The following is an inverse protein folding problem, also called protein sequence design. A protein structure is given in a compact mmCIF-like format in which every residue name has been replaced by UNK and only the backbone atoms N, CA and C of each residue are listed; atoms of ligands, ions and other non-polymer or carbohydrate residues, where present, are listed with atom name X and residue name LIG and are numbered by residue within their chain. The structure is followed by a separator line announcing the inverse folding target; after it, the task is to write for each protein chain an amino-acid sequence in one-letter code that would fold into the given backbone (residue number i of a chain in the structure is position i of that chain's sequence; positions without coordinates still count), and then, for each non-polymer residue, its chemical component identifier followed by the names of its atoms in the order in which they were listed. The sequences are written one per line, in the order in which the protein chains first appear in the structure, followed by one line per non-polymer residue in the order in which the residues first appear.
data_IF_509133283560
#
_entry.id   IF_509133283560
#
_cell.length_a   1.000
_cell.length_b   1.000
_cell.length_c   1.000
_cell.angle_alpha   90.00
_cell.angle_beta   90.00
_cell.angle_gamma   90.00
#
_symmetry.space_group_name_H-M   'P 1'
#
loop_
_entity.id
_entity.type
_entity.pdbx_description
1 polymer ?
#
# COMPACT_ATOMS: atom_id res chain seq x y z
N UNK A 1 20.85 8.46 2.85
CA UNK A 1 19.70 8.00 2.65
C UNK A 1 18.71 8.82 3.87
N UNK A 2 17.47 8.60 2.86
CA UNK A 2 16.70 9.09 3.78
C UNK A 2 16.02 8.30 5.35
N UNK A 3 15.48 9.09 5.96
CA UNK A 3 15.17 8.57 7.08
C UNK A 3 13.15 7.62 6.65
N UNK A 4 13.01 8.47 5.97
CA UNK A 4 11.81 8.46 5.64
C UNK A 4 11.83 6.53 4.64
N UNK A 5 12.61 6.76 3.66
CA UNK A 5 12.61 6.01 2.47
C UNK A 5 12.79 4.35 3.76
N UNK A 6 14.14 4.46 4.75
CA UNK A 6 14.35 3.47 5.48
C UNK A 6 12.91 3.04 5.85
N UNK A 7 12.06 3.41 6.56
CA UNK A 7 10.72 3.63 7.50
C UNK A 7 9.97 2.41 6.40
N UNK A 8 9.97 3.43 4.77
CA UNK A 8 9.00 2.77 4.06
C UNK A 8 9.26 1.23 3.68
N UNK A 9 10.96 1.48 3.27
CA UNK A 9 11.39 -0.27 3.59
C UNK A 9 11.11 -1.06 4.34
N UNK A 10 11.42 -0.75 5.61
CA UNK A 10 10.86 -1.64 6.89
C UNK A 10 9.15 -2.21 6.28
N UNK A 11 8.34 -1.19 6.32
CA UNK A 11 7.09 -1.98 6.42
C UNK A 11 7.14 -2.69 5.38
N UNK A 12 7.69 -2.33 3.95
CA UNK A 12 7.71 -3.16 2.61
C UNK A 12 7.91 -4.99 3.25
N UNK A 13 9.03 -4.93 3.97
CA UNK A 13 9.81 -6.34 4.35
C UNK A 13 8.60 -6.73 4.97
N UNK A 14 7.82 -6.25 5.76
CA UNK A 14 7.02 -7.10 6.58
C UNK A 14 5.79 -7.53 5.35
N UNK A 15 5.52 -6.74 4.55
CA UNK A 15 4.51 -7.34 3.54
C UNK A 15 4.94 -8.33 2.42
N UNK A 16 6.29 -8.18 2.30
CA UNK A 16 6.56 -9.41 1.44
C UNK A 16 6.66 -10.42 2.17
N UNK A 17 6.52 -10.44 3.64
CA UNK A 17 6.55 -12.09 4.66
C UNK A 17 4.74 -12.26 4.31
N UNK A 18 3.91 -11.59 3.98
CA UNK A 18 2.45 -11.38 3.97
C UNK A 18 2.11 -11.10 5.47
N UNK A 19 2.95 -10.50 5.80
CA UNK A 19 2.56 -9.46 7.30
C UNK A 19 2.15 -8.33 6.96
N UNK A 20 0.78 -8.36 7.48
CA UNK A 20 0.35 -7.01 7.33
C UNK A 20 -0.29 -6.16 8.58
N UNK A 21 0.03 -6.84 9.75
CA UNK A 21 -0.56 -6.35 11.00
C UNK A 21 0.51 -5.61 11.58
N UNK A 22 1.32 -5.01 11.68
CA UNK A 22 2.21 -4.02 11.76
C UNK A 22 1.62 -2.64 12.13
N UNK A 23 1.41 -1.82 12.65
CA UNK A 23 0.84 -0.18 12.78
C UNK A 23 1.72 0.52 13.54
N UNK A 24 2.95 -0.15 13.98
CA UNK A 24 3.58 0.87 15.04
C UNK A 24 4.43 2.23 13.67
N UNK A 25 4.05 2.07 12.53
CA UNK A 25 4.60 3.08 11.82
C UNK A 25 3.83 3.98 11.29
N UNK A 26 2.44 4.04 11.78
CA UNK A 26 1.47 4.71 12.05
C UNK A 26 0.92 5.73 12.86
N UNK A 27 0.96 6.68 12.12
CA UNK A 27 0.16 7.76 12.77
C UNK A 27 -0.89 7.59 13.36
N UNK A 28 -1.19 8.05 14.96
CA UNK A 28 -2.71 7.69 15.76
C UNK A 28 -3.79 7.96 14.86
N UNK A 29 -3.79 8.99 14.16
CA UNK A 29 -4.51 9.71 13.04
C UNK A 29 -4.67 9.33 11.84
N UNK A 30 -3.25 8.53 11.31
CA UNK A 30 -3.59 8.03 9.79
C UNK A 30 -4.70 7.93 8.99
N UNK A 31 -4.34 8.48 7.79
CA UNK A 31 -5.43 8.33 6.52
C UNK A 31 -4.95 7.29 5.98
N UNK A 32 -5.88 6.11 5.48
CA UNK A 32 -5.69 4.83 4.34
C UNK A 32 -6.73 4.77 3.20
N UNK A 33 -5.76 5.57 2.17
CA UNK A 33 -7.24 5.87 1.25
C UNK A 33 -7.11 4.73 -0.20
N UNK A 34 -8.13 3.98 -0.30
CA UNK A 34 -7.58 3.66 -1.78
C UNK A 34 -8.44 4.23 -3.17
N UNK A 35 -7.67 4.88 -3.63
CA UNK A 35 -7.66 5.83 -4.37
C UNK A 35 -8.93 5.58 -5.71
N UNK A 36 -8.47 3.75 -6.20
CA UNK A 36 -9.30 3.79 -7.58
C UNK A 36 -9.74 2.36 -7.21
N UNK A 37 -10.54 1.49 -8.10
CA UNK A 37 -10.59 0.17 -7.95
C UNK A 37 -12.48 0.01 -7.22
N UNK A 38 -12.70 -1.12 -7.24
CA UNK A 38 -14.04 -1.54 -6.41
C UNK A 38 -14.23 -1.02 -5.11
N UNK A 39 -13.26 -1.64 -4.59
CA UNK A 39 -12.63 -1.19 -2.98
C UNK A 39 -12.35 0.35 -2.60
N UNK A 40 -12.94 1.21 -3.66
CA UNK A 40 -12.40 3.01 -3.28
C UNK A 40 -12.58 3.14 -1.82
N UNK A 41 -12.19 3.73 -1.13
CA UNK A 41 -12.21 4.17 0.06
C UNK A 41 -11.76 5.13 1.12
N UNK A 42 -12.35 5.69 1.97
CA UNK A 42 -11.18 6.10 3.13
C UNK A 42 -11.27 5.51 4.55
N UNK A 43 -10.51 5.58 5.32
CA UNK A 43 -9.99 5.22 6.89
C UNK A 43 -9.54 5.89 7.30
N UNK A 44 -10.39 6.24 8.14
CA UNK A 44 -9.26 7.12 8.93
C UNK A 44 -8.66 6.81 10.72
N UNK A 45 -7.41 6.45 11.08
CA UNK A 45 -6.67 6.31 12.53
C UNK A 45 -6.21 4.54 12.22
N UNK A 46 -5.69 3.96 12.89
CA UNK A 46 -5.04 2.90 13.18
C UNK A 46 -5.98 1.74 12.51
N UNK A 47 -6.94 1.52 13.57
CA UNK A 47 -8.29 0.49 13.83
C UNK A 47 -8.97 0.59 12.19
N UNK A 48 -9.09 1.88 11.82
CA UNK A 48 -9.92 2.58 10.44
C UNK A 48 -9.01 1.86 9.31
N UNK A 49 -7.81 2.25 9.14
CA UNK A 49 -6.26 1.74 8.15
C UNK A 49 -6.52 0.13 8.33
N UNK A 50 -6.79 -0.80 9.45
CA UNK A 50 -6.58 -2.30 9.84
C UNK A 50 -8.11 -3.01 9.29
N UNK A 51 -8.83 -2.38 9.41
CA UNK A 51 -9.65 -2.61 8.63
C UNK A 51 -9.83 -2.43 6.95
N UNK A 52 -9.90 -0.96 6.88
CA UNK A 52 -9.39 -1.20 5.67
C UNK A 52 -8.19 -2.10 4.48
N UNK A 53 -6.99 -2.39 4.63
CA UNK A 53 -6.54 -3.66 4.81
C UNK A 53 -6.62 -4.68 4.47
N UNK A 54 -7.58 -5.22 5.54
CA UNK A 54 -8.33 -6.36 5.94
C UNK A 54 -9.35 -6.58 4.43
N UNK A 55 -10.37 -5.57 4.19
CA UNK A 55 -11.20 -5.41 3.36
C UNK A 55 -10.47 -5.45 1.61
N UNK A 56 -9.45 -5.09 1.73
CA UNK A 56 -8.51 -5.38 0.60
C UNK A 56 -8.15 -6.56 0.17
N UNK A 57 -7.09 -7.22 1.49
CA UNK A 57 -7.02 -9.03 1.51
C UNK A 57 -8.04 -9.77 1.43
N UNK A 58 -8.98 -9.42 1.71
CA UNK A 58 -10.28 -10.34 2.13
C UNK A 58 -10.76 -10.82 0.82
N UNK A 59 -10.27 -10.46 -0.75
CA UNK A 59 -10.17 -11.37 -1.58
C UNK A 59 -9.00 -11.99 -2.38
N UNK A 60 -8.01 -12.31 -1.48
CA UNK A 60 -6.79 -13.08 -1.35
C UNK A 60 -6.10 -14.19 -0.54
N UNK A 61 -5.78 -14.68 -1.15
CA UNK A 61 -5.02 -16.22 0.08
C UNK A 61 -3.70 -15.95 -0.69
N UNK A 62 -2.83 -16.08 1.26
CA UNK A 62 -1.35 -15.64 0.69
C UNK A 62 -1.04 -14.45 0.01
N UNK A 63 -1.46 -13.21 0.03
CA UNK A 63 -1.72 -11.99 -0.83
C UNK A 63 0.02 -11.50 0.15
N UNK A 64 0.94 -11.10 -0.46
CA UNK A 64 2.50 -10.68 -0.39
C UNK A 64 2.45 -9.38 -1.41
N UNK A 65 2.79 -8.49 -1.09
CA UNK A 65 3.33 -7.26 -1.68
C UNK A 65 4.77 -6.84 -1.71
N UNK A 66 5.14 -6.86 -2.83
CA UNK A 66 6.62 -6.57 -3.14
C UNK A 66 6.98 -4.92 -3.46
N UNK A 67 7.79 -4.24 -3.41
CA UNK A 67 8.42 -2.82 -3.55
C UNK A 67 8.84 -3.32 -5.38
N UNK A 68 8.60 -2.47 -5.99
CA UNK A 68 9.35 -2.85 -7.66
C UNK A 68 10.42 -1.47 -7.67
N UNK A 69 9.76 -0.28 -6.79
CA UNK A 69 10.68 0.64 -7.00
C UNK A 69 10.76 1.60 -6.44
N UNK A 70 11.32 2.26 -5.41
CA UNK A 70 10.78 3.16 -4.30
C UNK A 70 11.35 4.71 -4.97
N UNK A 71 10.33 5.86 -5.17
CA UNK A 71 11.04 6.89 -5.65
C UNK A 71 10.32 8.42 -4.60
N UNK A 72 11.66 8.96 -4.05
CA UNK A 72 11.08 10.30 -3.06
C UNK A 72 10.32 11.26 -4.16
N UNK A 73 9.33 11.92 -3.20
CA UNK A 73 8.80 12.97 -3.72
C UNK A 73 9.41 14.25 -3.13
N UNK A 74 8.98 14.25 -1.92
CA UNK A 74 10.15 15.33 -1.32
C UNK A 74 10.14 14.87 -0.19
N UNK A 75 10.36 15.83 1.21
CA UNK A 75 11.05 15.39 2.00
C UNK A 75 9.97 14.67 2.97
N UNK A 76 8.78 14.90 2.73
CA UNK A 76 7.49 14.31 3.40
C UNK A 76 6.65 12.82 2.62
N UNK A 77 7.50 12.76 1.07
CA UNK A 77 6.63 11.68 0.60
C UNK A 77 7.32 11.09 -0.53
N UNK A 78 7.00 9.42 -0.44
CA UNK A 78 7.72 8.10 -0.98
C UNK A 78 6.81 7.50 -1.98
N UNK A 79 6.72 7.68 -3.11
CA UNK A 79 6.22 6.61 -4.12
C UNK A 79 6.65 5.36 -3.81
N UNK A 80 5.87 3.83 -3.57
CA UNK A 80 6.20 2.90 -4.35
C UNK A 80 5.38 2.46 -5.27
N UNK A 81 6.37 1.87 -6.21
CA UNK A 81 5.61 1.09 -7.20
C UNK A 81 5.79 -0.57 -6.93
N UNK A 82 4.54 -0.87 -6.99
CA UNK A 82 4.83 -2.45 -6.23
C UNK A 82 4.10 -3.72 -6.73
N UNK A 83 4.50 -4.56 -7.16
CA UNK A 83 3.42 -5.35 -7.16
C UNK A 83 2.65 -6.94 -6.53
N UNK A 84 1.17 -7.50 -6.18
CA UNK A 84 1.20 -8.40 -5.33
C UNK A 84 0.74 -9.47 -5.85
N UNK A 85 0.98 -10.67 -4.94
CA UNK A 85 1.38 -11.58 -5.90
C UNK A 85 -0.16 -12.39 -4.30
N UNK A 86 -0.81 -13.92 -4.77
CA UNK A 86 -1.41 -14.07 -3.93
C UNK A 86 -2.74 -15.25 -5.19
N UNK A 87 -3.52 -15.98 -4.43
CA UNK A 87 -4.44 -16.50 -5.19
C UNK A 87 -5.74 -15.50 -5.17
N UNK A 88 -6.89 -15.35 -5.85
CA UNK A 88 -7.78 -14.94 -5.60
C UNK A 88 -9.04 -15.83 -5.11
N UNK A 89 -9.73 -15.00 -4.28
CA UNK A 89 -10.69 -16.08 -3.72
C UNK A 89 -12.21 -15.61 -3.95
N UNK A 90 -12.59 -16.54 -5.11
CA UNK A 90 -13.63 -16.58 -5.83
C UNK A 90 -14.62 -17.61 -5.61
N UNK A 91 -15.88 -17.63 -5.59
CA UNK A 91 -16.69 -18.53 -5.39
C UNK A 91 -16.54 -19.68 -6.17
N UNK A 92 -16.08 -20.62 -6.03
CA UNK A 92 -15.78 -22.07 -6.41
C UNK A 92 -15.01 -21.78 -7.79
N UNK A 93 -14.20 -21.47 -8.09
CA UNK A 93 -13.29 -20.87 -9.09
C UNK A 93 -11.90 -20.68 -8.74
N UNK A 94 -11.44 -21.66 -9.09
CA UNK A 94 -9.33 -21.10 -8.64
C UNK A 94 -8.95 -20.69 -9.77
N UNK A 95 -8.46 -19.51 -9.59
CA UNK A 95 -7.94 -18.96 -10.22
C UNK A 95 -6.57 -18.86 -10.40
N UNK A 96 -5.83 -19.77 -9.77
CA UNK A 96 -4.94 -19.60 -9.67
C UNK A 96 -4.14 -18.51 -9.14
N UNK A 97 -2.41 -18.52 -9.28
CA UNK A 97 -1.98 -17.37 -8.70
C UNK A 97 -1.91 -16.09 -9.77
N UNK A 98 -2.31 -15.55 -8.88
CA UNK A 98 -1.95 -13.92 -9.70
C UNK A 98 -0.97 -12.88 -9.68
N UNK A 99 -0.62 -11.80 -9.97
CA UNK A 99 0.31 -10.73 -10.43
C UNK A 99 -0.53 -9.57 -10.59
N UNK A 100 -0.29 -8.50 -9.86
CA UNK A 100 -1.28 -7.23 -9.80
C UNK A 100 -0.34 -6.02 -9.21
N UNK A 101 -0.26 -5.27 -10.34
CA UNK A 101 0.55 -4.01 -10.08
C UNK A 101 -0.21 -2.61 -9.45
N UNK A 102 0.32 -2.14 -8.96
CA UNK A 102 -0.17 -1.38 -8.16
C UNK A 102 0.90 0.03 -7.88
N UNK A 103 0.03 0.71 -7.03
CA UNK A 103 1.30 1.86 -6.57
C UNK A 103 0.63 2.23 -5.30
N UNK A 104 1.84 2.84 -3.78
CA UNK A 104 1.20 3.48 -2.74
C UNK A 104 1.73 4.12 -2.62
N UNK A 105 1.38 5.75 -2.62
CA UNK A 105 1.89 6.88 -1.62
C UNK A 105 1.95 7.19 -0.59
N UNK A 106 2.92 7.30 0.29
CA UNK A 106 3.23 7.70 1.75
C UNK A 106 3.47 8.52 1.90
N UNK A 107 2.68 9.34 2.48
CA UNK A 107 3.22 10.64 3.49
C UNK A 107 3.75 10.41 5.52
N UNK A 108 5.08 11.05 5.17
CA UNK A 108 5.23 10.44 6.32
C UNK A 108 6.17 12.03 7.02
N UNK A 109 5.83 12.02 8.24
CA UNK A 109 6.17 12.95 9.16
C UNK A 109 6.65 12.56 10.49
N UNK A 110 7.70 12.99 10.58
CA UNK A 110 8.17 13.06 12.37
C UNK A 110 8.36 11.45 12.77
N UNK A 111 8.57 10.24 11.82
CA UNK A 111 8.95 9.02 11.61
C UNK A 111 7.46 8.01 11.90
N UNK A 112 6.33 8.67 11.21
CA UNK A 112 5.34 7.65 10.83
C UNK A 112 4.45 8.21 10.05
N UNK A 113 3.90 7.16 9.11
CA UNK A 113 3.11 7.35 8.34
C UNK A 113 1.55 8.20 8.78
N UNK A 114 1.32 9.44 7.95
CA UNK A 114 0.17 9.99 8.39
C UNK A 114 -1.12 9.95 7.04
N UNK A 115 -0.78 9.29 6.18
CA UNK A 115 -1.26 9.39 5.08
C UNK A 115 -0.65 8.10 3.81
N UNK A 116 -1.67 7.36 4.14
CA UNK A 116 -1.42 5.97 2.92
C UNK A 116 -2.51 5.98 1.89
N UNK A 117 -2.13 6.17 0.31
CA UNK A 117 -2.64 6.25 -0.78
C UNK A 117 -2.24 4.92 -1.80
N UNK A 118 -3.18 3.89 -1.75
CA UNK A 118 -3.27 3.21 -2.39
C UNK A 118 -3.74 2.83 -3.63
N UNK A 119 -2.91 3.02 -5.31
CA UNK A 119 -3.82 2.85 -6.09
C UNK A 119 -3.68 1.26 -6.96
N UNK A 120 -4.28 0.53 -7.39
CA UNK A 120 -4.36 -0.27 -8.40
C UNK A 120 -4.23 0.18 -9.70
N UNK A 121 -3.76 1.36 -10.27
CA UNK A 121 -3.52 1.84 -11.23
C UNK A 121 -1.92 2.84 -10.92
N UNK A 122 -1.06 2.00 -11.30
CA UNK A 122 0.04 2.92 -11.28
C UNK A 122 0.28 3.74 -12.08
N UNK A 123 -0.36 3.95 -13.34
CA UNK A 123 -0.26 4.98 -14.19
C UNK A 123 -0.76 5.70 -13.86
N UNK A 124 -2.21 6.18 -12.75
CA UNK A 124 -3.01 7.11 -12.39
C UNK A 124 -2.20 7.63 -11.15
N UNK A 125 -1.30 7.17 -10.41
CA UNK A 125 -0.42 7.50 -9.12
C UNK A 125 0.72 8.47 -9.79
N UNK A 126 0.85 7.95 -11.32
CA UNK A 126 1.86 8.60 -11.90
C UNK A 126 1.80 10.20 -12.31
N UNK A 127 -0.08 9.98 -12.64
CA UNK A 127 -0.52 11.29 -13.14
C UNK A 127 -0.77 12.55 -12.47
N UNK A 128 -1.30 11.88 -10.63
CA UNK A 128 -1.65 12.98 -10.02
C UNK A 128 -0.41 13.36 -9.44
N UNK A 129 0.42 12.56 -9.60
CA UNK A 129 1.97 13.48 -9.30
C UNK A 129 2.60 14.17 -9.84
N UNK A 130 2.00 14.50 -11.39
CA UNK A 130 2.60 14.96 -11.96
C UNK A 130 3.89 14.19 -12.87
N UNK A 131 3.81 13.19 -12.54
CA UNK A 131 5.05 12.15 -13.14
C UNK A 131 4.66 11.82 -13.95
N UNK A 132 5.82 11.48 -15.19
CA UNK A 132 5.96 10.37 -16.09
C UNK A 132 6.26 9.17 -15.99
N UNK A 133 5.70 8.23 -16.06
CA UNK A 133 6.43 6.78 -16.22
C UNK A 133 7.36 6.31 -17.05
#
# INVERSE_FOLDING_TARGET
MSANLDLVRSIYAAHERGDFSSAEWADSEIEFIVADGLMAGRWTGVTGMQEGIQGVLAAWDDARTYPDEYREIDDERVLVLTHRTGRGKRSGIELGELRVRGATLLHVRDGKVTRWVSYYDPDRALADLGLEG
#
